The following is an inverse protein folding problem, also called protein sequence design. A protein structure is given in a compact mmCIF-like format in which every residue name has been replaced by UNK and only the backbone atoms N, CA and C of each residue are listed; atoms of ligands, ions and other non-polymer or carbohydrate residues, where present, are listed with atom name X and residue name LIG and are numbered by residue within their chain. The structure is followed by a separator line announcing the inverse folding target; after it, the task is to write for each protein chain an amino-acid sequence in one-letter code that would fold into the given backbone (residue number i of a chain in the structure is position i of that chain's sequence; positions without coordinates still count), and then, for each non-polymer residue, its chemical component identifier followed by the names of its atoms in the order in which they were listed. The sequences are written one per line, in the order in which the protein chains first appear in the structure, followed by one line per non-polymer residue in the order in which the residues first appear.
data_IF_160468348665
#
_entry.id   IF_160468348665
#
_cell.length_a   1.000
_cell.length_b   1.000
_cell.length_c   1.000
_cell.angle_alpha   90.00
_cell.angle_beta   90.00
_cell.angle_gamma   90.00
#
_symmetry.space_group_name_H-M   'P 1'
#
loop_
_entity.id
_entity.type
_entity.pdbx_description
1 polymer ?
#
# COMPACT_ATOMS: atom_id res chain seq x y z
N UNK A 1 -3.93 3.56 44.58
CA UNK A 1 -3.57 2.95 42.98
C UNK A 1 -4.33 3.35 41.51
N UNK A 2 -4.84 4.56 41.98
CA UNK A 2 -5.76 5.23 40.57
C UNK A 2 -4.95 6.17 39.25
N UNK A 3 -3.83 5.79 39.16
CA UNK A 3 -2.77 6.16 37.81
C UNK A 3 -2.37 5.28 37.35
N UNK A 4 -2.60 4.04 37.01
CA UNK A 4 -2.53 2.83 36.13
C UNK A 4 -2.94 2.65 34.71
N UNK A 5 -2.45 3.53 33.95
CA UNK A 5 -2.41 3.49 32.20
C UNK A 5 -1.86 2.32 32.16
N UNK A 6 -2.35 1.08 31.72
CA UNK A 6 -1.87 0.05 30.72
C UNK A 6 -2.42 -0.32 29.70
N UNK A 7 -1.61 -1.14 28.96
CA UNK A 7 -2.11 -1.78 27.69
C UNK A 7 -3.73 -2.30 27.91
N UNK A 8 -3.85 -3.31 28.69
CA UNK A 8 -4.99 -3.87 28.44
C UNK A 8 -6.31 -2.52 28.73
N UNK A 9 -6.45 -1.79 29.16
CA UNK A 9 -7.04 -0.47 29.50
C UNK A 9 -7.43 0.05 28.38
N UNK A 10 -6.17 0.78 27.59
CA UNK A 10 -6.36 1.53 26.32
C UNK A 10 -6.94 0.32 25.07
N UNK A 11 -6.51 -0.86 25.43
CA UNK A 11 -7.02 -2.18 24.21
C UNK A 11 -8.84 -2.29 24.27
N UNK A 12 -9.16 -2.33 25.56
CA UNK A 12 -10.39 -2.37 26.24
C UNK A 12 -10.91 -0.73 25.30
N UNK A 13 -11.00 0.26 25.38
CA UNK A 13 -11.15 1.36 25.11
C UNK A 13 -11.13 1.34 23.80
N UNK A 14 -10.73 1.39 22.81
CA UNK A 14 -10.02 0.76 21.11
C UNK A 14 -11.36 -0.33 20.91
N UNK A 15 -11.53 -1.45 21.52
CA UNK A 15 -12.74 -2.10 21.36
C UNK A 15 -14.05 -1.85 21.63
N UNK A 16 -14.19 -1.10 22.56
CA UNK A 16 -15.81 -0.62 23.08
C UNK A 16 -15.64 0.74 22.55
N UNK A 17 -15.21 1.40 22.42
CA UNK A 17 -15.71 2.78 21.63
C UNK A 17 -16.48 2.92 20.26
N UNK A 18 -16.11 1.39 19.34
CA UNK A 18 -16.98 1.77 18.04
C UNK A 18 -18.14 1.21 18.22
N UNK A 19 -18.90 0.55 19.86
CA UNK A 19 -19.82 0.04 19.96
C UNK A 19 -20.80 1.04 20.58
N UNK A 20 -20.29 1.83 21.28
CA UNK A 20 -20.45 2.95 22.33
C UNK A 20 -20.88 3.95 21.70
N UNK A 21 -19.72 4.56 20.61
CA UNK A 21 -20.15 5.61 19.94
C UNK A 21 -19.94 4.94 18.67
N UNK A 22 -20.49 4.57 17.95
CA UNK A 22 -20.44 4.13 16.26
C UNK A 22 -20.55 5.65 15.46
N UNK A 23 -19.34 5.06 14.40
CA UNK A 23 -19.35 6.16 13.40
C UNK A 23 -20.32 6.12 12.35
N UNK A 24 -19.93 6.61 10.98
CA UNK A 24 -21.42 6.29 10.06
C UNK A 24 -20.85 4.78 9.38
N UNK A 25 -19.53 4.08 9.73
CA UNK A 25 -19.46 3.11 9.34
C UNK A 25 -19.21 2.11 10.30
N UNK A 26 -19.47 0.82 9.78
CA UNK A 26 -19.06 -0.56 11.14
C UNK A 26 -17.65 -0.81 11.15
N UNK A 27 -17.75 -0.61 12.77
CA UNK A 27 -16.22 -0.30 13.46
C UNK A 27 -15.48 0.88 13.41
N UNK A 28 -16.06 1.78 13.22
CA UNK A 28 -15.51 3.26 13.63
C UNK A 28 -16.70 4.01 14.35
N UNK A 29 -15.32 5.05 14.64
CA UNK A 29 -15.99 5.62 15.97
C UNK A 29 -16.41 7.45 15.36
N UNK A 30 -17.42 7.47 16.21
CA UNK A 30 -17.77 9.56 15.81
C UNK A 30 -16.64 10.15 16.00
N UNK A 31 -16.52 11.15 14.80
CA UNK A 31 -15.06 11.83 15.10
C UNK A 31 -14.57 12.48 16.15
N UNK A 32 -15.74 13.52 16.74
CA UNK A 32 -16.04 14.38 18.21
C UNK A 32 -16.03 13.82 19.60
N UNK A 33 -16.40 12.32 19.35
CA UNK A 33 -15.24 11.40 20.37
C UNK A 33 -14.00 10.87 20.62
N UNK A 34 -13.62 10.95 19.12
CA UNK A 34 -11.92 10.52 18.46
C UNK A 34 -11.00 11.90 19.00
N UNK A 35 -11.98 12.97 19.10
CA UNK A 35 -11.20 14.22 18.96
C UNK A 35 -10.70 14.24 20.59
N UNK A 36 -11.95 13.96 21.82
CA UNK A 36 -11.91 13.89 23.22
C UNK A 36 -10.57 12.89 23.43
N UNK A 37 -10.47 11.98 22.86
CA UNK A 37 -9.20 10.71 23.06
C UNK A 37 -7.97 10.86 23.26
N UNK A 38 -7.90 12.55 21.98
CA UNK A 38 -6.62 12.92 21.97
C UNK A 38 -6.18 13.55 22.79
N UNK A 39 -7.20 14.01 23.91
CA UNK A 39 -6.51 14.88 24.75
C UNK A 39 -6.43 13.95 26.08
N UNK A 40 -6.68 12.98 26.25
CA UNK A 40 -6.77 11.80 27.16
C UNK A 40 -5.87 10.96 27.11
N UNK A 41 -5.35 10.80 25.98
CA UNK A 41 -3.73 10.01 25.70
C UNK A 41 -3.12 10.75 25.75
N UNK A 42 -2.85 12.13 25.41
CA UNK A 42 -1.81 13.29 25.46
C UNK A 42 -1.42 13.47 27.31
N UNK A 43 -2.17 13.46 28.08
CA UNK A 43 -2.44 13.20 29.38
C UNK A 43 -1.33 12.33 29.94
N UNK A 44 -1.98 11.38 29.42
CA UNK A 44 -1.06 10.19 29.66
C UNK A 44 0.28 10.10 29.26
N UNK A 45 0.29 10.46 28.04
CA UNK A 45 1.56 10.47 27.27
C UNK A 45 2.73 11.51 28.05
N UNK A 46 1.90 12.51 29.06
CA UNK A 46 3.07 13.52 29.26
C UNK A 46 3.23 13.71 30.82
N UNK A 47 2.63 12.50 31.21
CA UNK A 47 2.86 12.04 32.71
C UNK A 47 3.50 11.13 32.88
N UNK A 48 3.59 10.28 31.75
CA UNK A 48 4.61 9.02 31.95
C UNK A 48 5.06 8.67 30.20
N UNK A 49 5.98 9.53 29.76
CA UNK A 49 6.43 9.36 28.82
C UNK A 49 6.93 8.08 27.96
N UNK A 50 7.77 7.29 28.93
CA UNK A 50 7.90 6.06 29.19
C UNK A 50 6.96 4.73 28.72
N UNK A 51 5.84 5.61 29.28
CA UNK A 51 4.69 4.34 28.81
C UNK A 51 4.11 4.23 27.61
N UNK A 52 4.46 3.37 26.79
CA UNK A 52 4.15 2.97 25.24
C UNK A 52 3.00 2.59 24.80
N UNK A 53 2.03 2.27 26.15
CA UNK A 53 0.77 1.80 25.95
C UNK A 53 0.12 2.93 25.48
N UNK A 54 -0.27 4.16 26.09
CA UNK A 54 -0.72 5.26 25.89
C UNK A 54 -0.22 5.79 24.41
N UNK A 55 0.79 5.54 23.64
CA UNK A 55 1.79 5.74 22.52
C UNK A 55 1.02 5.09 21.79
N UNK A 56 0.74 3.60 21.70
CA UNK A 56 0.42 2.49 21.21
C UNK A 56 -0.75 3.15 20.26
N UNK A 57 -1.73 3.50 21.61
CA UNK A 57 -2.97 3.89 21.57
C UNK A 57 -3.49 5.58 20.95
N UNK A 58 -2.59 6.46 20.67
CA UNK A 58 -2.70 7.43 20.29
C UNK A 58 -2.54 7.03 18.97
N UNK A 59 -1.13 5.66 18.16
CA UNK A 59 -1.00 5.44 17.16
C UNK A 59 -2.33 5.14 16.73
N UNK A 60 -3.07 4.31 17.76
CA UNK A 60 -4.55 3.69 17.09
C UNK A 60 -5.57 4.86 16.30
N UNK A 61 -5.56 5.74 17.45
CA UNK A 61 -6.35 7.38 16.99
C UNK A 61 -5.72 8.04 15.83
N UNK A 62 -4.92 8.32 15.27
CA UNK A 62 -4.43 8.45 14.25
C UNK A 62 -4.38 7.68 12.92
N UNK A 63 -4.63 6.46 13.26
CA UNK A 63 -4.46 5.31 12.62
C UNK A 63 -6.27 5.64 11.47
N UNK A 64 -6.11 4.84 10.17
CA UNK A 64 -7.20 4.85 9.47
C UNK A 64 -8.48 4.21 9.40
N UNK A 65 -9.59 4.64 9.21
CA UNK A 65 -10.93 3.63 8.78
C UNK A 65 -10.25 2.65 7.94
N UNK A 66 -10.18 1.29 8.40
CA UNK A 66 -10.74 0.24 6.96
C UNK A 66 -11.59 0.96 5.88
N UNK A 67 -11.31 0.88 4.78
CA UNK A 67 -12.31 1.31 3.34
C UNK A 67 -13.34 0.28 3.21
N UNK A 68 -14.62 1.04 3.26
CA UNK A 68 -15.37 -0.24 2.16
C UNK A 68 -14.73 -1.12 1.48
N UNK A 69 -14.99 -1.90 1.00
CA UNK A 69 -14.96 -3.12 0.09
C UNK A 69 -15.16 -2.05 -1.32
N UNK A 70 -14.36 -1.91 -2.70
CA UNK A 70 -14.64 -0.95 -3.68
C UNK A 70 -13.86 -1.59 -4.68
N UNK A 71 -13.63 -1.04 -6.02
CA UNK A 71 -12.90 -1.13 -6.95
C UNK A 71 -11.66 -0.36 -6.52
N UNK A 72 -10.71 -0.24 -6.78
CA UNK A 72 -9.28 1.12 -7.12
C UNK A 72 -8.90 0.85 -8.56
N UNK A 73 -8.87 -0.83 -9.10
CA UNK A 73 -8.80 -0.67 -10.39
C UNK A 73 -9.48 -1.75 -10.89
N UNK A 74 -10.47 -1.96 -12.46
CA UNK A 74 -11.01 -2.96 -12.94
C UNK A 74 -10.24 -2.37 -14.36
N UNK A 75 -9.76 -3.57 -14.64
CA UNK A 75 -8.96 -3.32 -16.15
C UNK A 75 -8.98 -4.84 -17.45
N UNK A 76 -9.23 -4.94 -18.10
CA UNK A 76 -9.58 -5.91 -19.61
C UNK A 76 -8.57 -5.40 -20.61
N UNK A 77 -7.77 -6.57 -21.06
CA UNK A 77 -6.98 -6.45 -22.02
C UNK A 77 -7.13 -7.44 -22.99
N UNK A 78 -7.21 -6.70 -24.75
CA UNK A 78 -7.50 -8.13 -25.61
C UNK A 78 -6.19 -8.44 -25.73
N UNK A 79 -5.25 -7.88 -25.88
CA UNK A 79 -4.31 -8.31 -26.16
C UNK A 79 -3.54 -9.45 -25.36
N UNK A 80 -3.33 -9.37 -24.04
CA UNK A 80 -2.68 -9.89 -23.08
C UNK A 80 -3.98 -11.03 -22.82
N UNK A 81 -5.80 -11.06 -23.45
CA UNK A 81 -6.44 -11.85 -22.84
C UNK A 81 -6.39 -12.07 -21.38
N UNK A 82 -6.74 -11.20 -20.89
CA UNK A 82 -6.56 -10.77 -19.29
C UNK A 82 -7.39 -10.18 -18.37
N UNK A 83 -7.91 -10.51 -17.45
CA UNK A 83 -8.71 -9.44 -16.66
C UNK A 83 -7.75 -9.23 -15.51
N UNK A 84 -8.19 -7.67 -14.47
CA UNK A 84 -6.73 -7.71 -13.84
C UNK A 84 -8.05 -6.62 -12.61
N UNK A 85 -8.54 -7.33 -11.38
CA UNK A 85 -9.08 -6.33 -10.45
C UNK A 85 -8.26 -5.93 -9.22
N UNK A 86 -8.38 -4.69 -8.57
CA UNK A 86 -7.53 -4.03 -7.70
C UNK A 86 -8.76 -3.59 -6.33
N UNK A 87 -8.78 -3.97 -5.32
CA UNK A 87 -9.35 -3.63 -4.48
C UNK A 87 -9.49 -2.82 -3.31
N UNK A 88 -10.16 -1.85 -2.58
CA UNK A 88 -9.62 -0.79 -1.70
C UNK A 88 -9.12 -1.73 -0.50
N UNK A 89 -9.13 -2.66 -0.71
CA UNK A 89 -8.55 -3.63 1.16
C UNK A 89 -7.61 -5.41 0.46
N UNK A 90 -7.31 -5.99 0.79
CA UNK A 90 -6.81 -7.20 0.56
C UNK A 90 -8.30 -7.69 1.27
N UNK A 91 -8.27 -9.22 0.17
CA UNK A 91 -9.39 -9.78 0.48
C UNK A 91 -9.12 -11.22 0.02
N UNK A 92 -9.63 -12.60 0.86
CA UNK A 92 -9.15 -13.69 0.54
C UNK A 92 -10.43 -14.37 -0.17
N UNK A 93 -10.05 -15.81 -1.06
CA UNK A 93 -11.08 -16.26 -1.93
C UNK A 93 -12.33 -17.25 -0.68
N UNK A 94 -11.09 -17.51 0.31
CA UNK A 94 -11.69 -18.61 1.02
C UNK A 94 -13.21 -17.95 2.11
N UNK A 95 -12.89 -16.50 1.85
CA UNK A 95 -14.33 -15.89 2.44
C UNK A 95 -14.84 -14.90 1.54
N UNK A 96 -14.90 -15.11 0.26
CA UNK A 96 -15.23 -14.14 -1.23
C UNK A 96 -15.13 -14.79 -2.48
N UNK A 97 -16.30 -14.25 -2.68
CA UNK A 97 -16.57 -14.64 -4.31
C UNK A 97 -16.68 -13.50 -5.38
N UNK A 98 -15.74 -13.82 -6.38
CA UNK A 98 -15.80 -12.71 -7.33
C UNK A 98 -16.57 -13.27 -8.57
N UNK A 99 -17.13 -12.91 -9.31
CA UNK A 99 -18.14 -13.12 -10.37
C UNK A 99 -17.69 -12.35 -11.36
N UNK A 100 -17.71 -12.96 -12.22
CA UNK A 100 -17.52 -12.09 -13.80
C UNK A 100 -18.81 -12.24 -14.51
N UNK A 101 -19.27 -11.38 -15.39
CA UNK A 101 -20.39 -11.89 -16.29
C UNK A 101 -19.78 -11.05 -17.70
N UNK A 102 -19.80 -11.55 -18.89
CA UNK A 102 -19.81 -10.50 -20.19
C UNK A 102 -20.98 -10.53 -20.67
N UNK A 103 -21.66 -9.54 -21.54
CA UNK A 103 -22.83 -9.40 -22.42
C UNK A 103 -24.46 -10.03 -21.36
N UNK A 104 -24.26 -10.18 -20.05
CA UNK A 104 -25.00 -10.50 -19.01
C UNK A 104 -24.99 -11.87 -18.62
N UNK A 105 -23.82 -12.69 -19.49
CA UNK A 105 -23.49 -14.46 -19.29
C UNK A 105 -22.28 -14.37 -18.32
N UNK A 106 -22.47 -15.56 -17.57
CA UNK A 106 -21.39 -15.43 -16.27
C UNK A 106 -20.22 -16.48 -17.54
N UNK A 107 -19.04 -16.13 -16.91
CA UNK A 107 -17.58 -16.46 -17.11
C UNK A 107 -17.11 -17.81 -16.34
N UNK A 108 -16.86 -18.66 -16.39
CA UNK A 108 -15.62 -19.56 -15.51
C UNK A 108 -14.49 -19.02 -15.34
N UNK A 109 -14.15 -18.71 -14.39
CA UNK A 109 -12.87 -17.22 -14.22
C UNK A 109 -12.36 -18.18 -13.15
N UNK A 110 -11.05 -18.55 -13.21
CA UNK A 110 -9.87 -18.81 -12.53
C UNK A 110 -9.02 -17.67 -11.78
N UNK A 111 -9.28 -17.10 -10.98
CA UNK A 111 -8.90 -15.74 -10.31
C UNK A 111 -7.54 -16.32 -9.92
N UNK A 112 -6.49 -15.60 -9.74
CA UNK A 112 -4.95 -16.25 -9.16
C UNK A 112 -4.67 -14.34 -8.51
N UNK A 113 -4.12 -14.74 -7.74
CA UNK A 113 -3.17 -13.45 -6.77
C UNK A 113 -1.35 -13.61 -7.21
N UNK A 114 -1.23 -12.49 -7.21
CA UNK A 114 -0.08 -12.15 -7.22
C UNK A 114 0.89 -12.81 -6.37
N UNK A 115 2.16 -13.75 -6.67
CA UNK A 115 3.01 -14.28 -5.79
C UNK A 115 2.75 -15.47 -5.30
N UNK A 116 1.43 -16.23 -5.94
CA UNK A 116 0.76 -17.12 -4.84
C UNK A 116 -0.21 -16.72 -3.64
N UNK A 117 -0.50 -15.39 -3.15
CA UNK A 117 -0.65 -15.20 -2.07
C UNK A 117 -2.37 -15.74 -1.56
N UNK A 118 -2.57 -16.02 -0.33
CA UNK A 118 -3.66 -16.29 -0.32
C UNK A 118 -4.75 -15.44 0.21
N UNK A 119 -3.70 -13.95 0.41
CA UNK A 119 -4.91 -13.03 0.89
C UNK A 119 -4.22 -11.76 -0.24
N UNK A 120 -4.96 -10.99 -1.05
CA UNK A 120 -4.61 -9.77 -1.80
C UNK A 120 -5.77 -8.97 -2.29
N UNK A 121 -5.12 -7.64 -2.30
CA UNK A 121 -5.91 -6.33 -2.97
C UNK A 121 -6.02 -6.74 -4.29
N UNK A 122 -5.19 -7.35 -4.76
CA UNK A 122 -5.04 -7.59 -6.84
C UNK A 122 -5.05 -8.53 -7.02
N UNK A 123 -6.38 -9.32 -8.21
CA UNK A 123 -6.53 -10.26 -8.70
C UNK A 123 -6.58 -10.37 -9.95
N UNK A 124 -6.03 -11.48 -10.63
CA UNK A 124 -6.25 -11.46 -12.15
C UNK A 124 -6.73 -13.05 -12.37
N UNK A 125 -6.93 -12.87 -13.93
CA UNK A 125 -7.01 -14.12 -14.97
C UNK A 125 -6.70 -13.95 -16.32
N UNK A 126 -7.09 -15.16 -16.57
CA UNK A 126 -7.36 -14.99 -18.40
C UNK A 126 -8.47 -15.28 -18.78
N UNK A 127 -8.97 -14.39 -19.61
CA UNK A 127 -9.86 -14.58 -20.01
C UNK A 127 -10.17 -15.80 -20.92
N UNK A 128 -11.21 -16.71 -21.54
CA UNK A 128 -11.51 -17.78 -22.25
C UNK A 128 -11.13 -17.37 -23.55
N UNK A 129 -9.92 -17.70 -24.66
CA UNK A 129 -9.60 -17.88 -26.19
C UNK A 129 -10.79 -17.56 -26.99
N UNK A 130 -11.15 -16.39 -27.47
CA UNK A 130 -12.08 -16.02 -28.93
C UNK A 130 -13.66 -15.52 -28.32
N UNK A 131 -13.25 -15.00 -26.88
CA UNK A 131 -14.13 -14.52 -26.25
C UNK A 131 -14.57 -13.09 -26.76
N UNK A 132 -12.99 -13.07 -26.63
CA UNK A 132 -13.29 -11.11 -26.96
C UNK A 132 -13.32 -10.79 -28.52
N UNK A 133 -14.75 -11.20 -29.29
CA UNK A 133 -14.69 -10.63 -30.29
C UNK A 133 -16.44 -9.16 -30.46
N UNK A 134 -16.12 -8.14 -31.27
CA UNK A 134 -17.19 -7.07 -31.15
C UNK A 134 -17.03 -6.36 -29.43
N UNK A 135 -17.75 -5.42 -29.56
CA UNK A 135 -18.18 -4.86 -28.44
C UNK A 135 -18.69 -5.74 -27.24
N UNK A 136 -17.70 -5.57 -26.07
CA UNK A 136 -17.74 -6.12 -25.26
C UNK A 136 -18.29 -5.69 -23.80
N UNK A 137 -19.41 -5.77 -22.91
CA UNK A 137 -19.41 -5.12 -21.86
C UNK A 137 -19.47 -6.31 -20.86
N UNK A 138 -18.11 -6.16 -19.66
CA UNK A 138 -18.06 -6.75 -18.26
C UNK A 138 -18.69 -6.17 -17.37
N UNK A 139 -19.16 -7.10 -16.68
CA UNK A 139 -19.03 -6.80 -15.10
C UNK A 139 -18.70 -7.84 -14.05
N UNK A 140 -17.67 -6.87 -12.89
CA UNK A 140 -17.58 -7.88 -11.94
C UNK A 140 -18.33 -7.42 -10.68
N UNK A 141 -18.57 -8.40 -10.22
CA UNK A 141 -19.46 -8.36 -8.66
C UNK A 141 -18.66 -9.25 -7.64
N UNK A 142 -17.99 -8.25 -6.82
CA UNK A 142 -17.08 -9.44 -5.34
C UNK A 142 -18.63 -8.84 -4.33
N UNK A 143 -18.67 -10.22 -3.68
CA UNK A 143 -19.76 -10.10 -2.63
C UNK A 143 -18.84 -11.41 -1.32
N UNK A 144 -18.65 -10.58 0.04
CA UNK A 144 -18.16 -11.31 1.05
C UNK A 144 -19.18 -12.13 1.64
N UNK A 145 -18.96 -13.03 2.77
CA UNK A 145 -19.31 -13.65 3.66
C UNK A 145 -20.48 -12.69 4.66
N UNK A 146 -19.88 -11.43 4.95
CA UNK A 146 -20.30 -10.89 5.65
C UNK A 146 -21.24 -9.79 4.83
N UNK A 147 -22.11 -10.20 3.98
CA UNK A 147 -22.73 -9.30 2.93
C UNK A 147 -22.22 -8.47 2.11
N UNK A 148 -21.06 -7.74 2.42
CA UNK A 148 -20.79 -6.47 2.12
C UNK A 148 -20.42 -7.28 0.24
N UNK A 149 -20.88 -6.15 -0.67
CA UNK A 149 -20.53 -6.24 -2.18
C UNK A 149 -20.25 -4.97 -2.42
N UNK A 150 -19.66 -5.20 -3.85
CA UNK A 150 -19.03 -3.98 -4.77
C UNK A 150 -19.17 -4.86 -5.87
N UNK A 151 -19.89 -3.65 -6.82
CA UNK A 151 -19.90 -4.22 -8.15
C UNK A 151 -19.19 -2.98 -9.46
N UNK A 152 -18.48 -3.17 -10.10
CA UNK A 152 -17.71 -2.28 -11.65
C UNK A 152 -18.29 -3.06 -12.70
N UNK A 153 -18.69 -2.47 -13.70
CA UNK A 153 -19.11 -2.25 -15.05
C UNK A 153 -17.96 -1.86 -16.25
N UNK A 154 -17.84 -2.52 -17.18
CA UNK A 154 -16.57 -1.60 -18.04
C UNK A 154 -16.85 -1.77 -19.41
N UNK A 155 -17.18 -1.33 -20.42
CA UNK A 155 -17.64 -1.17 -21.61
C UNK A 155 -16.15 -1.89 -22.12
N UNK A 156 -16.17 -2.12 -23.41
CA UNK A 156 -14.77 -2.50 -24.53
C UNK A 156 -15.33 -2.22 -25.98
N UNK A 157 -14.92 -1.78 -26.58
CA UNK A 157 -15.33 -1.28 -28.15
C UNK A 157 -14.63 -1.79 -28.52
N UNK A 158 -15.30 -2.39 -29.83
CA UNK A 158 -14.58 -3.59 -30.61
C UNK A 158 -12.91 -3.08 -31.27
N UNK A 159 -12.77 -1.42 -31.51
CA UNK A 159 -11.48 -0.83 -31.51
C UNK A 159 -10.58 -1.04 -30.76
N UNK A 160 -10.97 -1.03 -29.77
CA UNK A 160 -10.21 -0.94 -28.50
C UNK A 160 -9.58 -1.78 -28.10
N UNK A 161 -7.89 -2.14 -27.79
CA UNK A 161 -7.29 -3.07 -27.02
C UNK A 161 -7.50 -3.35 -25.74
N UNK A 162 -8.07 -2.23 -24.79
CA UNK A 162 -7.91 -2.28 -23.56
C UNK A 162 -9.05 -1.51 -23.04
N UNK A 163 -9.55 -1.78 -21.84
CA UNK A 163 -10.43 -0.38 -21.34
C UNK A 163 -9.81 -0.84 -19.41
N UNK A 164 -10.20 0.19 -19.08
CA UNK A 164 -9.89 0.38 -17.77
C UNK A 164 -11.11 1.20 -17.17
N UNK A 165 -11.32 0.94 -15.78
CA UNK A 165 -12.32 1.72 -14.74
C UNK A 165 -11.30 1.82 -13.34
N UNK A 166 -11.09 3.10 -13.16
CA UNK A 166 -10.65 3.26 -11.84
C UNK A 166 -11.57 3.46 -11.02
N UNK A 167 -11.26 3.34 -9.44
CA UNK A 167 -12.42 3.55 -8.24
C UNK A 167 -12.31 4.73 -8.11
N UNK A 168 -13.13 5.51 -7.28
CA UNK A 168 -13.71 6.76 -6.28
C UNK A 168 -13.28 7.48 -5.76
N UNK A 169 -11.85 6.69 -5.26
CA UNK A 169 -11.03 7.13 -4.32
C UNK A 169 -9.54 7.89 -5.46
N UNK A 170 -9.43 9.26 -5.32
CA UNK A 170 -8.64 10.17 -6.20
C UNK A 170 -6.88 9.77 -5.76
N UNK A 171 -6.00 9.78 -6.98
CA UNK A 171 -4.85 9.00 -6.69
C UNK A 171 -3.74 10.06 -5.39
N UNK A 172 -4.22 10.71 -5.54
CA UNK A 172 -3.53 12.00 -4.49
C UNK A 172 -4.29 11.83 -2.94
N UNK A 173 -5.23 11.08 -2.90
CA UNK A 173 -5.97 10.19 -1.84
C UNK A 173 -5.88 8.86 -0.95
N UNK A 174 -4.59 8.28 -2.20
CA UNK A 174 -4.87 6.79 -1.48
C UNK A 174 -4.23 6.97 -0.83
N UNK A 175 -3.31 7.33 -0.23
CA UNK A 175 -2.32 7.07 1.23
C UNK A 175 -2.49 8.27 1.96
N UNK A 176 -3.54 9.52 1.84
CA UNK A 176 -3.87 10.47 2.95
C UNK A 176 -5.82 10.20 3.59
N UNK A 177 -5.89 10.53 4.34
CA UNK A 177 -7.36 11.00 4.84
C UNK A 177 -7.60 12.09 4.24
N UNK A 178 -8.64 12.33 4.10
CA UNK A 178 -9.25 13.93 4.29
C UNK A 178 -9.80 14.00 5.51
N UNK A 179 -9.15 15.27 6.56
CA UNK A 179 -9.18 15.36 7.49
C UNK A 179 -10.13 16.43 7.69
N UNK A 180 -11.22 16.68 8.65
CA UNK A 180 -11.94 17.98 8.88
C UNK A 180 -10.90 19.18 9.29
N UNK A 181 -11.66 20.05 9.66
CA UNK A 181 -10.77 20.92 9.88
C UNK A 181 -10.27 21.18 11.55
N UNK A 182 -11.14 20.55 12.48
CA UNK A 182 -11.25 19.96 13.93
C UNK A 182 -10.19 18.97 13.87
N UNK A 183 -10.40 18.25 12.99
CA UNK A 183 -8.99 17.03 13.18
C UNK A 183 -7.66 17.61 12.75
N UNK A 184 -7.52 18.62 11.79
CA UNK A 184 -6.34 18.78 11.36
C UNK A 184 -5.97 19.95 12.33
N UNK A 185 -6.74 21.18 12.84
CA UNK A 185 -6.40 21.55 14.03
C UNK A 185 -5.65 20.91 15.55
N UNK A 186 -6.67 19.57 15.92
CA UNK A 186 -6.22 18.55 16.78
C UNK A 186 -4.75 18.14 16.53
N UNK A 187 -4.42 17.68 15.36
CA UNK A 187 -3.13 17.11 15.06
C UNK A 187 -1.92 17.67 14.82
N UNK A 188 -2.41 18.97 14.60
CA UNK A 188 -1.51 20.23 14.91
C UNK A 188 -0.60 20.57 16.38
N UNK A 189 -2.04 20.61 16.87
CA UNK A 189 -1.76 20.99 18.14
C UNK A 189 -0.86 19.58 18.88
N UNK A 190 -1.21 18.43 18.76
CA UNK A 190 -0.31 16.96 19.15
C UNK A 190 0.97 17.29 18.43
N UNK A 191 1.09 17.62 17.06
CA UNK A 191 2.50 17.91 16.89
C UNK A 191 3.15 18.87 17.37
N UNK A 192 3.15 20.20 17.90
CA UNK A 192 3.14 20.93 18.41
C UNK A 192 3.89 20.15 20.19
N UNK A 193 3.07 20.03 20.32
CA UNK A 193 3.42 19.21 21.90
C UNK A 193 4.16 17.80 22.13
N UNK A 194 4.17 17.20 21.18
CA UNK A 194 5.15 16.38 20.99
C UNK A 194 6.28 16.58 20.41
N UNK A 195 6.72 17.72 19.68
CA UNK A 195 7.81 18.15 18.95
C UNK A 195 8.62 18.83 20.70
N UNK A 196 7.08 19.65 21.77
CA UNK A 196 7.69 20.32 22.96
C UNK A 196 8.81 19.10 24.00
N UNK A 197 7.66 18.12 23.81
CA UNK A 197 8.38 17.26 24.87
C UNK A 197 9.82 16.04 24.59
N UNK A 198 9.84 16.05 22.84
CA UNK A 198 11.21 15.57 22.37
C UNK A 198 12.47 16.36 22.53
N UNK A 199 11.72 18.37 23.10
CA UNK A 199 12.98 18.66 23.13
C UNK A 199 13.26 18.74 24.77
N UNK A 200 12.49 18.31 25.15
CA UNK A 200 12.71 17.88 26.92
C UNK A 200 13.05 16.85 27.17
N UNK A 201 13.34 15.36 26.23
CA UNK A 201 13.88 14.10 26.15
C UNK A 201 14.06 13.83 24.69
N UNK A 202 14.87 14.05 24.40
CA UNK A 202 15.58 13.63 23.08
C UNK A 202 15.98 12.64 23.13
N UNK A 203 15.65 11.12 23.85
CA UNK A 203 16.37 10.16 23.92
C UNK A 203 15.11 9.42 23.90
N UNK A 204 13.82 9.54 24.33
CA UNK A 204 12.48 9.43 23.71
C UNK A 204 12.23 8.84 22.63
N UNK A 205 12.06 7.73 22.36
CA UNK A 205 11.83 7.67 20.80
C UNK A 205 10.42 7.61 20.08
N UNK A 206 9.49 7.61 21.58
CA UNK A 206 7.81 7.57 21.27
C UNK A 206 7.37 8.95 20.62
N UNK A 207 7.79 10.07 21.31
CA UNK A 207 7.42 11.41 20.74
C UNK A 207 7.98 11.54 19.41
N UNK A 208 9.56 11.43 19.15
CA UNK A 208 9.86 11.18 17.71
C UNK A 208 9.15 10.47 16.58
N UNK A 209 8.64 9.06 16.80
CA UNK A 209 8.16 8.11 16.37
C UNK A 209 6.25 8.89 15.82
N UNK A 210 5.94 9.62 17.06
CA UNK A 210 4.54 9.97 17.03
C UNK A 210 4.56 11.54 16.40
N UNK A 211 5.61 12.40 16.32
CA UNK A 211 6.08 13.44 15.18
C UNK A 211 5.66 12.50 14.15
N UNK A 212 6.86 11.98 13.77
CA UNK A 212 6.69 11.45 11.78
C UNK A 212 5.25 10.70 11.28
N UNK A 213 4.43 10.57 12.31
CA UNK A 213 3.23 9.73 12.10
C UNK A 213 2.47 10.80 11.76
N UNK A 214 2.13 11.77 12.80
CA UNK A 214 1.55 13.65 12.27
C UNK A 214 1.75 14.18 11.87
N UNK A 215 2.97 14.03 11.24
CA UNK A 215 3.67 14.72 10.10
C UNK A 215 2.83 14.02 8.47
N UNK A 216 2.78 13.15 8.41
CA UNK A 216 2.79 11.70 7.52
C UNK A 216 1.35 11.92 7.25
N UNK A 217 0.43 11.87 8.46
CA UNK A 217 -0.83 12.02 8.65
C UNK A 217 -1.66 13.77 8.59
N UNK A 218 -0.76 14.71 8.45
CA UNK A 218 -1.31 16.04 7.89
C UNK A 218 -1.00 16.47 6.63
N UNK A 219 0.45 16.46 6.06
CA UNK A 219 0.63 16.70 5.02
C UNK A 219 2.21 16.35 4.97
N UNK A 220 2.41 14.56 4.69
CA UNK A 220 3.75 13.94 4.19
C UNK A 220 4.74 15.08 3.25
N UNK A 221 3.90 15.77 2.22
CA UNK A 221 4.54 16.36 1.13
C UNK A 221 5.23 16.97 1.99
N UNK A 222 4.46 18.37 2.98
CA UNK A 222 5.08 19.48 3.51
C UNK A 222 5.92 19.39 4.45
N UNK A 223 5.96 17.91 4.78
CA UNK A 223 6.97 17.42 5.68
C UNK A 223 8.16 16.83 5.67
N UNK A 224 8.36 16.84 4.34
CA UNK A 224 9.03 15.54 3.70
C UNK A 224 10.39 15.55 4.27
N UNK A 225 11.48 17.17 4.71
CA UNK A 225 12.36 17.13 5.13
C UNK A 225 12.30 16.87 6.81
N UNK A 226 11.54 17.09 7.40
CA UNK A 226 11.28 17.04 9.11
C UNK A 226 11.31 15.68 9.25
N UNK A 227 10.61 14.93 8.21
CA UNK A 227 10.48 13.62 8.69
C UNK A 227 11.57 12.36 8.10
N UNK A 228 12.42 12.83 7.49
CA UNK A 228 13.54 12.53 7.09
C UNK A 228 14.57 12.50 7.94
N UNK A 229 14.53 13.55 8.71
CA UNK A 229 15.58 14.34 9.71
C UNK A 229 15.23 13.32 11.30
N UNK A 230 13.49 13.42 11.66
CA UNK A 230 12.99 12.37 12.74
C UNK A 230 13.59 10.72 12.49
N UNK A 231 13.00 10.51 10.80
CA UNK A 231 13.52 8.49 11.39
C UNK A 231 14.90 8.78 11.34
N UNK A 232 15.83 9.50 10.86
CA UNK A 232 17.54 9.23 11.26
C UNK A 232 17.87 9.57 12.23
N UNK A 233 17.33 10.35 13.27
CA UNK A 233 17.38 10.67 14.82
C UNK A 233 16.32 8.99 15.29
N UNK A 234 15.61 8.55 14.82
CA UNK A 234 15.19 7.30 15.83
C UNK A 234 15.75 6.11 15.12
N UNK A 235 16.53 6.13 14.29
CA UNK A 235 18.04 5.14 14.17
C UNK A 235 19.24 5.38 14.91
N UNK A 236 19.43 6.13 15.17
CA UNK A 236 20.26 6.39 16.33
C UNK A 236 19.67 6.30 18.03
N UNK A 237 18.62 6.90 18.05
CA UNK A 237 18.01 6.29 19.74
C UNK A 237 17.53 5.05 20.00
N UNK A 238 16.77 4.35 18.97
CA UNK A 238 16.66 2.85 18.57
C UNK A 238 16.81 2.00 17.41
N UNK A 239 17.88 1.77 17.61
CA UNK A 239 19.41 1.54 16.72
C UNK A 239 18.66 -0.47 16.54
N UNK A 240 17.90 -0.85 17.56
CA UNK A 240 17.50 -2.09 17.18
C UNK A 240 16.25 -2.17 16.28
N UNK A 241 15.53 -0.99 16.25
CA UNK A 241 14.26 -0.73 15.06
C UNK A 241 14.89 -0.52 13.94
N UNK A 242 16.05 -0.24 13.48
CA UNK A 242 16.93 0.64 12.47
C UNK A 242 16.37 0.44 10.56
N UNK A 243 16.24 -1.03 10.84
CA UNK A 243 15.52 -1.58 9.78
C UNK A 243 13.95 -1.12 9.16
N UNK A 244 13.00 -1.17 10.34
CA UNK A 244 11.43 -0.63 10.33
C UNK A 244 11.93 0.60 10.10
N UNK A 245 12.75 1.84 10.61
CA UNK A 245 12.44 3.07 10.14
C UNK A 245 13.15 3.49 8.64
N UNK A 246 13.63 2.87 8.39
CA UNK A 246 13.92 2.90 7.28
C UNK A 246 12.85 1.93 5.94
N UNK A 247 12.43 1.24 6.35
CA UNK A 247 11.20 0.58 5.48
C UNK A 247 9.84 1.95 5.92
N UNK A 248 9.54 2.44 6.93
CA UNK A 248 9.16 3.39 6.57
C UNK A 248 9.35 4.36 6.02
N UNK A 249 10.35 5.02 5.92
CA UNK A 249 11.03 6.13 5.07
C UNK A 249 10.56 5.39 3.46
N UNK A 250 10.99 4.34 2.75
CA UNK A 250 10.99 3.67 1.77
C UNK A 250 9.73 3.72 1.15
N UNK A 251 8.53 3.31 2.34
CA UNK A 251 7.14 3.15 1.82
C UNK A 251 6.63 5.12 2.03
N UNK A 252 7.05 5.94 2.94
CA UNK A 252 6.45 7.46 2.63
C UNK A 252 7.41 7.78 1.03
N UNK A 253 8.29 7.28 0.84
CA UNK A 253 9.23 7.66 -0.35
C UNK A 253 8.11 6.84 -1.83
N UNK A 254 7.71 5.76 -1.86
CA UNK A 254 7.24 5.04 -2.34
C UNK A 254 5.75 5.68 -3.00
N UNK A 255 5.08 5.83 -1.71
CA UNK A 255 3.77 6.28 -1.59
C UNK A 255 3.92 7.95 -2.43
N UNK A 256 4.89 8.57 -2.26
CA UNK A 256 5.27 9.82 -2.94
C UNK A 256 4.59 10.28 -4.36
N UNK A 257 5.80 8.80 -4.66
CA UNK A 257 6.04 8.81 -6.37
C UNK A 257 4.42 8.51 -6.57
N UNK A 258 3.95 7.56 -6.26
CA UNK A 258 2.21 6.74 -6.63
C UNK A 258 1.30 7.79 -6.83
N UNK A 259 1.43 8.58 -5.57
CA UNK A 259 0.68 9.72 -5.10
C UNK A 259 0.38 10.96 -6.87
N UNK A 260 1.73 10.43 -7.49
CA UNK A 260 2.45 11.73 -8.61
C UNK A 260 1.66 11.53 -10.00
N UNK A 261 1.74 10.03 -10.05
CA UNK A 261 1.27 9.50 -11.22
C UNK A 261 0.42 9.61 -11.52
N UNK A 262 0.19 10.33 -13.28
CA UNK A 262 -1.26 10.44 -13.79
C UNK A 262 -2.05 9.19 -14.05
N UNK A 263 -3.09 9.25 -14.44
CA UNK A 263 -4.06 8.00 -15.04
C UNK A 263 -3.25 7.03 -16.41
N UNK A 264 -2.34 8.01 -17.26
CA UNK A 264 -1.87 7.44 -18.30
C UNK A 264 -0.36 6.98 -18.12
N UNK A 265 -0.06 7.32 -17.24
CA UNK A 265 1.53 7.01 -17.37
C UNK A 265 1.95 5.96 -17.27
N UNK A 266 2.31 5.51 -18.26
CA UNK A 266 2.95 3.90 -18.34
C UNK A 266 4.33 3.59 -17.77
N UNK A 267 5.08 4.73 -17.37
CA UNK A 267 6.42 4.60 -16.58
C UNK A 267 6.35 5.47 -15.09
N UNK A 268 6.81 5.17 -14.85
CA UNK A 268 7.24 5.22 -13.20
C UNK A 268 9.13 5.50 -12.77
N UNK A 269 9.12 6.37 -12.12
CA UNK A 269 10.93 6.65 -11.67
C UNK A 269 10.76 6.30 -9.52
N UNK A 270 11.73 5.56 -9.30
CA UNK A 270 11.54 5.65 -8.17
C UNK A 270 13.41 5.45 -7.66
N UNK A 271 14.15 5.60 -8.85
CA UNK A 271 15.63 5.93 -8.57
C UNK A 271 16.21 6.57 -7.91
N UNK A 272 17.19 6.17 -7.09
CA UNK A 272 17.54 7.01 -5.83
C UNK A 272 17.05 7.68 -4.79
N UNK A 273 15.91 6.92 -4.58
CA UNK A 273 14.72 6.97 -3.32
C UNK A 273 15.66 6.53 -1.83
N UNK A 274 16.60 5.65 -1.41
CA UNK A 274 17.23 5.02 -0.85
C UNK A 274 16.22 4.20 -0.26
N UNK A 275 15.64 3.32 -1.11
CA UNK A 275 14.33 2.27 -0.68
C UNK A 275 14.93 1.12 -0.61
N UNK A 276 15.06 0.77 0.56
CA UNK A 276 14.79 -0.91 1.34
C UNK A 276 14.03 -1.96 0.67
N UNK A 277 12.76 -1.35 0.62
CA UNK A 277 11.64 -2.01 0.25
C UNK A 277 10.86 -1.60 -0.62
N UNK A 278 9.64 -1.69 -1.44
CA UNK A 278 8.85 -0.92 -2.54
C UNK A 278 7.54 -1.36 -1.57
N UNK A 279 6.68 -0.86 -1.57
CA UNK A 279 5.28 -1.40 -1.11
C UNK A 279 4.56 -0.44 -2.14
N UNK A 280 2.79 -1.44 -2.05
CA UNK A 280 1.44 -0.69 -2.82
C UNK A 280 1.59 -0.93 -4.21
N UNK A 281 3.00 -1.83 -4.28
CA UNK A 281 3.06 -1.93 -5.91
C UNK A 281 1.43 -2.67 -6.89
N UNK A 282 0.76 -2.95 -6.06
CA UNK A 282 -0.62 -3.02 -6.67
C UNK A 282 -1.36 -1.63 -7.35
N UNK A 283 -1.09 -0.40 -7.05
CA UNK A 283 -1.49 0.27 -7.60
C UNK A 283 -0.42 0.54 -8.91
N UNK A 284 0.57 0.14 -9.43
CA UNK A 284 1.34 -0.04 -10.67
C UNK A 284 1.02 -1.17 -11.40
N UNK A 285 -0.17 -2.26 -11.32
CA UNK A 285 0.01 -3.03 -11.97
C UNK A 285 -0.02 -2.96 -13.22
N UNK A 286 -0.48 -1.96 -13.76
CA UNK A 286 -0.57 -0.87 -15.44
C UNK A 286 0.37 -0.67 -16.11
N UNK A 287 1.25 -0.57 -14.82
CA UNK A 287 3.02 0.10 -15.31
C UNK A 287 3.48 -0.94 -16.28
N UNK A 288 3.98 -0.21 -17.45
CA UNK A 288 5.07 -0.81 -18.35
C UNK A 288 6.54 -1.01 -18.30
N UNK A 289 6.94 0.44 -17.65
CA UNK A 289 8.38 0.24 -17.69
C UNK A 289 8.47 1.03 -16.11
N UNK A 290 9.28 0.59 -15.22
CA UNK A 290 9.82 0.92 -13.82
C UNK A 290 11.48 0.92 -13.56
N UNK A 291 12.20 2.22 -13.61
CA UNK A 291 12.94 2.42 -12.98
C UNK A 291 13.11 2.39 -11.33
N UNK A 292 13.80 1.46 -10.95
CA UNK A 292 14.34 0.96 -9.20
C UNK A 292 15.72 1.25 -8.40
N UNK A 293 16.19 2.00 -9.80
CA UNK A 293 18.01 1.71 -9.77
C UNK A 293 18.68 2.71 -8.67
N UNK A 294 19.55 2.62 -8.36
CA UNK A 294 20.22 3.13 -7.18
C UNK A 294 19.49 3.15 -5.18
N UNK A 295 19.00 2.16 -4.88
CA UNK A 295 18.51 2.07 -3.69
C UNK A 295 19.01 0.99 -3.35
N UNK A 296 18.65 0.51 -2.31
CA UNK A 296 18.77 -0.70 -1.27
C UNK A 296 18.27 -2.18 -1.67
N UNK A 297 17.52 -2.03 -2.24
CA UNK A 297 16.63 -3.31 -2.53
C UNK A 297 17.45 -4.64 -2.41
N UNK A 298 16.95 -5.83 -1.51
CA UNK A 298 17.29 -6.83 -1.90
C UNK A 298 15.77 -7.94 -2.47
N UNK A 299 14.86 -7.57 -1.80
CA UNK A 299 13.37 -8.61 -2.39
C UNK A 299 13.16 -7.89 -3.24
N UNK A 300 12.41 -8.97 -4.19
CA UNK A 300 11.88 -8.53 -5.26
C UNK A 300 9.90 -9.01 -5.35
N UNK A 301 9.92 -9.78 -4.04
CA UNK A 301 8.89 -10.36 -4.07
C UNK A 301 7.52 -9.14 -4.31
N UNK A 302 7.78 -7.54 -3.74
CA UNK A 302 6.35 -7.06 -4.25
C UNK A 302 6.34 -6.75 -5.58
N UNK A 303 6.96 -6.95 -6.51
CA UNK A 303 7.11 -7.08 -7.95
C UNK A 303 6.37 -7.72 -8.58
N UNK A 304 5.74 -8.53 -8.35
CA UNK A 304 5.36 -9.59 -8.44
C UNK A 304 3.54 -9.13 -9.05
N UNK A 305 3.30 -8.33 -8.45
CA UNK A 305 1.78 -7.49 -8.71
C UNK A 305 1.70 -6.40 -9.94
N UNK A 306 3.68 -6.12 -11.06
CA UNK A 306 3.24 -5.15 -11.83
C UNK A 306 2.91 -6.33 -13.48
N UNK A 307 1.60 -6.63 -13.21
CA UNK A 307 1.23 -7.61 -14.09
C UNK A 307 1.73 -7.48 -15.87
N UNK A 308 1.47 -6.13 -15.81
CA UNK A 308 1.34 -5.05 -16.99
C UNK A 308 3.33 -5.07 -17.73
N UNK A 309 3.99 -5.31 -16.86
CA UNK A 309 5.27 -4.46 -17.17
C UNK A 309 6.04 -4.90 -17.67
N UNK A 310 6.95 -4.44 -18.57
CA UNK A 310 7.69 -4.58 -20.17
C UNK A 310 9.15 -4.64 -19.84
N UNK A 311 9.60 -3.71 -18.79
CA UNK A 311 10.49 -3.05 -18.75
C UNK A 311 11.15 -3.11 -16.81
N UNK A 312 12.13 -3.43 -16.54
CA UNK A 312 12.57 -3.43 -14.93
C UNK A 312 14.05 -2.78 -15.19
N UNK A 313 14.37 -1.63 -14.35
CA UNK A 313 15.85 -1.64 -13.94
C UNK A 313 16.13 -1.14 -12.83
N UNK A 314 16.71 -2.52 -12.40
CA UNK A 314 16.96 -2.83 -11.06
C UNK A 314 18.35 -2.61 -10.40
N UNK A 315 18.97 -1.68 -11.43
CA UNK A 315 20.51 -1.45 -11.56
C UNK A 315 21.01 -0.81 -10.16
N UNK A 316 22.08 -1.18 -9.41
CA UNK A 316 22.77 -0.64 -8.35
C UNK A 316 22.13 -0.73 -7.47
N UNK A 317 21.97 -2.06 -6.91
CA UNK A 317 20.75 -2.64 -5.78
C UNK A 317 21.43 -3.45 -4.55
N UNK A 318 20.81 -4.08 -3.78
CA UNK A 318 21.36 -5.11 -3.24
C UNK A 318 20.70 -6.69 -3.23
N UNK A 319 20.17 -6.76 -4.71
CA UNK A 319 19.22 -7.78 -5.08
C UNK A 319 20.15 -9.22 -5.05
N UNK A 320 20.04 -10.32 -4.64
CA UNK A 320 20.27 -11.80 -4.10
C UNK A 320 19.76 -12.34 -4.92
N UNK A 321 18.27 -12.61 -4.99
CA UNK A 321 17.45 -13.00 -5.85
C UNK A 321 16.44 -12.46 -6.30
N UNK A 322 15.86 -13.46 -7.74
CA UNK A 322 15.12 -12.94 -8.48
C UNK A 322 13.20 -13.18 -8.39
N UNK A 323 13.29 -13.93 -7.00
CA UNK A 323 12.04 -14.32 -6.42
C UNK A 323 10.88 -13.51 -6.27
N UNK A 324 9.97 -13.77 -6.93
CA UNK A 324 8.79 -12.43 -6.88
C UNK A 324 8.55 -12.23 -8.30
N UNK A 325 9.63 -12.25 -9.41
CA UNK A 325 9.26 -12.01 -10.98
C UNK A 325 8.46 -12.82 -11.84
N UNK A 326 7.95 -14.13 -11.14
CA UNK A 326 7.56 -15.42 -11.73
C UNK A 326 6.65 -15.07 -12.05
N UNK A 327 5.71 -14.61 -11.87
CA UNK A 327 4.11 -13.64 -12.62
C UNK A 327 4.42 -13.09 -13.55
N UNK A 328 5.26 -12.48 -13.67
CA UNK A 328 5.23 -11.37 -15.29
C UNK A 328 5.55 -11.26 -16.30
N UNK A 329 4.40 -11.98 -17.31
CA UNK A 329 4.36 -12.52 -18.17
C UNK A 329 4.67 -11.84 -19.73
N UNK A 330 5.30 -10.35 -19.11
CA UNK A 330 4.54 -8.96 -20.52
C UNK A 330 6.51 -9.22 -20.26
N UNK A 331 6.88 -9.56 -19.21
CA UNK A 331 8.51 -8.60 -19.15
C UNK A 331 9.65 -9.45 -20.34
N UNK A 332 10.05 -7.97 -20.91
CA UNK A 332 10.86 -8.18 -22.10
C UNK A 332 12.45 -8.05 -21.53
N UNK A 333 12.61 -7.11 -20.97
CA UNK A 333 13.56 -6.21 -20.49
C UNK A 333 13.80 -6.42 -19.43
N UNK A 334 14.77 -6.54 -18.54
CA UNK A 334 15.16 -6.71 -17.04
C UNK A 334 16.58 -6.43 -16.83
N UNK A 335 17.10 -5.19 -16.00
CA UNK A 335 18.51 -4.91 -15.70
C UNK A 335 18.43 -5.05 -14.80
N UNK A 336 19.69 -5.72 -14.01
CA UNK A 336 20.11 -6.35 -12.94
C UNK A 336 21.51 -5.81 -12.55
N UNK A 337 22.00 -4.86 -13.47
CA UNK A 337 23.67 -4.52 -12.77
C UNK A 337 24.06 -4.03 -11.52
N UNK A 338 25.16 -4.27 -11.14
CA UNK A 338 25.40 -3.51 -9.65
C UNK A 338 25.15 -4.23 -8.55
N UNK A 339 23.99 -5.58 -8.96
CA UNK A 339 23.64 -6.33 -7.55
C UNK A 339 24.28 -7.67 -6.93
N UNK A 340 23.90 -8.26 -6.37
CA UNK A 340 24.46 -8.84 -5.35
C UNK A 340 24.29 -10.81 -5.89
N UNK A 341 23.97 -10.78 -7.22
CA UNK A 341 23.77 -12.04 -7.61
C UNK A 341 24.96 -13.10 -7.86
N UNK A 342 25.14 -13.83 -6.50
CA UNK A 342 25.85 -14.79 -6.91
C UNK A 342 26.08 -16.49 -7.31
N UNK A 343 24.66 -16.72 -7.33
CA UNK A 343 24.62 -17.86 -7.56
C UNK A 343 23.28 -17.73 -8.97
N UNK A 344 23.87 -18.58 -9.69
CA UNK A 344 22.73 -19.27 -11.22
C UNK A 344 21.37 -19.35 -10.90
N UNK A 345 21.20 -20.03 -9.72
CA UNK A 345 19.80 -20.92 -9.56
C UNK A 345 18.81 -19.77 -8.59
N UNK A 346 19.34 -18.40 -8.26
CA UNK A 346 18.77 -17.61 -8.66
C UNK A 346 17.98 -16.98 -9.31
N UNK A 347 18.52 -17.01 -10.90
CA UNK A 347 17.34 -16.55 -12.05
C UNK A 347 16.71 -17.70 -12.15
N UNK A 348 16.52 -19.02 -12.20
CA UNK A 348 15.60 -19.83 -12.68
C UNK A 348 13.94 -19.55 -12.56
N UNK A 349 13.38 -18.75 -11.74
CA UNK A 349 12.25 -18.15 -11.88
C UNK A 349 12.02 -17.67 -13.45
N UNK A 350 12.93 -16.86 -13.43
CA UNK A 350 13.30 -15.55 -14.86
C UNK A 350 12.82 -17.16 -16.24
N UNK A 351 12.73 -18.34 -16.31
CA UNK A 351 12.42 -19.54 -17.34
C UNK A 351 10.69 -19.65 -17.19
N UNK A 352 9.96 -18.44 -16.26
CA UNK A 352 8.56 -18.68 -15.81
C UNK A 352 8.19 -17.34 -16.68
N UNK A 353 9.02 -16.32 -17.42
CA UNK A 353 8.48 -15.09 -17.73
C UNK A 353 9.00 -15.28 -19.68
N UNK A 354 7.64 -15.81 -20.21
CA UNK A 354 7.88 -16.25 -21.56
C UNK A 354 8.18 -15.34 -22.55
N UNK A 355 8.21 -13.72 -22.52
CA UNK A 355 8.53 -12.68 -23.29
C UNK A 355 9.62 -12.47 -22.88
N UNK A 356 10.83 -12.55 -22.05
CA UNK A 356 11.96 -11.84 -21.53
C UNK A 356 13.09 -12.45 -22.66
N UNK A 357 13.04 -11.33 -23.32
CA UNK A 357 14.19 -11.14 -24.38
C UNK A 357 15.63 -10.53 -24.15
N UNK A 358 15.66 -9.62 -23.15
CA UNK A 358 16.61 -8.63 -23.05
C UNK A 358 17.11 -9.15 -21.58
N UNK A 359 18.16 -9.98 -20.83
CA UNK A 359 18.76 -9.65 -19.23
C UNK A 359 19.73 -9.11 -19.51
N UNK A 360 20.20 -7.99 -18.31
CA UNK A 360 21.61 -7.45 -18.14
C UNK A 360 22.05 -7.54 -16.64
N UNK A 361 23.08 -8.09 -16.39
CA UNK A 361 23.69 -8.72 -15.36
C UNK A 361 24.75 -8.20 -15.18
N UNK A 362 26.13 -7.73 -16.12
CA UNK A 362 26.92 -6.85 -16.10
C UNK A 362 27.12 -5.55 -14.86
N UNK A 363 28.29 -5.39 -14.53
CA UNK A 363 28.61 -4.20 -14.04
C UNK A 363 28.44 -3.10 -14.28
#
# INVERSE_FOLDING_TARGET
AANFSNYSAWHYRSSLLPNIYPGPRQGTVREDVLLEEYSLVQNATFTDPGDQSAWFYHRWLTGREKPALDFLLFYVSREASQVIVNFTRQISLADTEINMTMNGALLSISWKAPCQSLCSPLWYAHLPEGSLHGNCIFKVMVKTKDNECASADLPLARGQQESKVAGNIPRNHLFSCELSAARTCVLEKELKTCRELHDLEPHNKWPLLTCVLLMRALDGSRFRMDIKKFLAKLTAVDPMRRNYYSDLNSKFAAESVIEQLNEDDTAADFSGLSLTSICHTNHLALLHEIDISKNQIKSLQPLGCLLSIRKIVLDDNCVERCDGLGSLLMLTCLSLRNNKIEDKDCLFVLKTCPSLTELNLDE
#
